data_IF_003048931385
#
_entry.id   IF_003048931385
#
_cell.length_a   1.000
_cell.length_b   1.000
_cell.length_c   1.000
_cell.angle_alpha   90.00
_cell.angle_beta   90.00
_cell.angle_gamma   90.00
#
_symmetry.space_group_name_H-M   'P 1'
#
loop_
_entity.id
_entity.type
_entity.pdbx_description
1 polymer ?
#
# COMPACT_ATOMS: atom_id res chain seq x y z
N UNK A 1 -6.69 6.50 18.23
CA UNK A 1 -7.60 6.35 16.66
C UNK A 1 -6.61 4.75 15.93
N UNK A 2 -7.04 4.30 15.29
CA UNK A 2 -6.52 3.95 14.34
C UNK A 2 -5.55 3.92 13.83
N UNK A 3 -5.26 5.12 12.97
CA UNK A 3 -4.48 6.10 12.41
C UNK A 3 -3.13 5.95 13.49
N UNK A 4 -3.36 6.03 14.73
CA UNK A 4 -2.47 6.31 15.55
C UNK A 4 -1.54 4.49 15.76
N UNK A 5 -2.35 3.88 15.73
CA UNK A 5 -1.78 2.66 16.47
C UNK A 5 -0.94 1.67 14.90
N UNK A 6 -1.21 2.36 13.56
CA UNK A 6 -0.38 2.30 12.54
C UNK A 6 0.54 2.67 12.27
N UNK A 7 0.70 4.04 13.11
CA UNK A 7 2.14 4.76 13.39
C UNK A 7 1.59 5.66 12.89
N UNK A 8 1.00 6.38 12.07
CA UNK A 8 0.83 7.68 11.02
C UNK A 8 0.87 8.62 12.52
N UNK A 9 1.94 9.62 11.93
CA UNK A 9 2.34 10.77 12.81
C UNK A 9 1.40 11.92 12.31
N UNK A 10 1.72 12.12 10.85
CA UNK A 10 1.13 13.65 10.20
C UNK A 10 -0.18 13.70 9.95
N UNK A 11 -1.15 12.93 10.46
CA UNK A 11 -2.69 12.57 10.08
C UNK A 11 -3.69 13.14 11.22
N UNK A 12 -4.77 13.81 10.77
CA UNK A 12 -5.76 14.53 11.34
C UNK A 12 -7.12 14.23 11.02
N UNK A 13 -8.11 13.71 11.33
CA UNK A 13 -9.46 13.08 10.88
C UNK A 13 -10.07 14.23 11.52
N UNK A 14 -11.35 14.83 10.66
CA UNK A 14 -12.19 15.91 11.20
C UNK A 14 -13.31 15.20 10.77
N UNK A 15 -13.67 14.79 9.79
CA UNK A 15 -14.80 14.32 9.26
C UNK A 15 -14.88 12.70 8.18
N UNK A 16 -15.68 11.92 8.08
CA UNK A 16 -15.55 11.20 7.45
C UNK A 16 -15.61 11.04 5.71
N UNK A 17 -16.14 12.23 5.33
CA UNK A 17 -16.41 12.23 4.26
C UNK A 17 -15.48 13.11 3.26
N UNK A 18 -14.55 13.54 3.64
CA UNK A 18 -13.10 14.14 3.31
C UNK A 18 -13.27 15.47 2.74
N UNK A 19 -14.57 16.54 2.94
CA UNK A 19 -14.71 17.46 2.52
C UNK A 19 -13.46 18.24 2.88
N UNK A 20 -13.04 19.73 2.74
CA UNK A 20 -12.06 20.43 3.03
C UNK A 20 -12.35 20.81 4.65
N UNK A 21 -11.47 20.70 5.75
CA UNK A 21 -11.05 21.17 6.59
C UNK A 21 -9.61 21.73 6.91
N UNK A 22 -9.15 22.87 7.38
CA UNK A 22 -7.80 23.15 7.98
C UNK A 22 -7.28 22.18 8.51
N UNK A 23 -7.93 21.88 9.55
CA UNK A 23 -7.72 20.53 10.70
C UNK A 23 -7.45 19.18 9.79
N UNK A 24 -8.02 18.69 8.67
CA UNK A 24 -8.17 17.77 8.01
C UNK A 24 -6.71 17.50 7.15
N UNK A 25 -6.17 16.94 7.49
CA UNK A 25 -4.75 16.59 6.76
C UNK A 25 -4.20 15.35 6.59
N UNK A 26 -3.06 14.78 5.96
CA UNK A 26 -2.37 13.60 6.03
C UNK A 26 -1.14 13.56 5.32
N UNK A 27 -0.18 12.86 5.22
CA UNK A 27 0.67 12.82 4.22
C UNK A 27 1.34 11.31 3.36
N UNK A 28 1.93 11.45 2.63
CA UNK A 28 1.62 10.21 1.59
C UNK A 28 1.95 8.98 2.41
N UNK A 29 3.46 9.27 3.23
CA UNK A 29 3.52 8.12 4.42
C UNK A 29 2.53 7.49 4.47
N UNK A 30 1.63 8.25 5.46
CA UNK A 30 0.15 7.70 6.36
C UNK A 30 -0.35 7.15 5.86
N UNK A 31 -1.03 7.78 4.68
CA UNK A 31 -1.68 6.98 3.38
C UNK A 31 -1.26 5.64 3.25
N UNK A 32 0.04 5.42 2.84
CA UNK A 32 0.34 3.83 2.77
C UNK A 32 0.51 3.59 3.83
N UNK A 33 0.77 3.37 5.07
CA UNK A 33 0.43 2.64 6.17
C UNK A 33 -1.00 2.02 6.36
N UNK A 34 -2.05 3.36 6.15
CA UNK A 34 -3.23 2.54 6.69
C UNK A 34 -3.83 1.88 4.80
N UNK A 35 -3.21 2.31 4.08
CA UNK A 35 -3.29 1.27 2.74
C UNK A 35 -3.03 0.03 2.60
N UNK A 36 -1.85 -0.04 3.34
CA UNK A 36 -1.25 -1.23 3.47
C UNK A 36 -1.68 -2.04 4.07
N UNK A 37 -2.56 -1.28 5.60
CA UNK A 37 -3.71 -2.94 6.48
C UNK A 37 -4.95 -2.70 5.64
N UNK A 38 -5.59 -1.86 4.93
CA UNK A 38 -6.77 -2.48 4.45
C UNK A 38 -6.45 -3.44 3.04
N UNK A 39 -5.65 -3.41 2.76
CA UNK A 39 -5.03 -4.50 1.54
C UNK A 39 -5.35 -5.47 2.05
N UNK A 40 -5.22 -6.18 3.25
CA UNK A 40 -5.44 -6.90 4.07
C UNK A 40 -6.43 -7.63 4.20
N UNK A 41 -7.60 -7.08 3.64
CA UNK A 41 -9.01 -7.24 3.77
C UNK A 41 -9.45 -7.78 2.50
N UNK A 42 -9.88 -9.13 2.18
CA UNK A 42 -10.23 -9.15 0.87
C UNK A 42 -11.77 -8.76 0.46
N UNK A 43 -12.55 -7.85 1.29
CA UNK A 43 -13.48 -7.02 1.10
C UNK A 43 -13.58 -5.61 0.55
N UNK A 44 -12.43 -5.24 0.70
CA UNK A 44 -11.44 -3.86 0.66
C UNK A 44 -11.08 -3.92 -0.90
N UNK A 45 -10.07 -4.88 -1.38
CA UNK A 45 -9.59 -5.62 -2.20
C UNK A 45 -10.72 -5.56 -3.30
N UNK A 46 -11.73 -6.47 -3.51
CA UNK A 46 -12.68 -6.50 -3.75
C UNK A 46 -13.17 -5.31 -4.70
N UNK A 47 -13.52 -4.26 -3.79
CA UNK A 47 -14.18 -3.47 -3.85
C UNK A 47 -13.57 -1.81 -4.53
N UNK A 48 -11.87 -2.08 -4.22
CA UNK A 48 -11.46 -0.66 -4.76
C UNK A 48 -10.90 -1.36 -6.07
N UNK A 49 -11.02 -2.46 -6.68
CA UNK A 49 -10.60 -3.21 -7.74
C UNK A 49 -12.17 -3.69 -9.13
N UNK A 50 -13.26 -3.13 -7.99
CA UNK A 50 -14.33 -2.74 -9.10
C UNK A 50 -14.32 -1.75 -10.21
N UNK A 51 -14.05 -1.85 -11.66
CA UNK A 51 -14.37 -0.87 -12.29
C UNK A 51 -16.02 -0.55 -12.05
N UNK A 52 -16.46 -2.04 -12.77
CA UNK A 52 -18.19 -1.44 -12.56
C UNK A 52 -19.32 -1.54 -12.09
N UNK A 53 -20.13 -1.36 -10.66
CA UNK A 53 -21.10 -2.27 -9.99
C UNK A 53 -22.54 -1.49 -10.23
N UNK A 54 -23.19 -2.21 -10.76
CA UNK A 54 -24.71 -2.41 -10.68
C UNK A 54 -25.42 -2.56 -9.65
N UNK A 55 -25.97 -1.73 -9.27
CA UNK A 55 -26.78 -1.81 -7.83
C UNK A 55 -28.30 -1.98 -8.43
N UNK A 56 -28.66 -3.17 -8.70
CA UNK A 56 -30.32 -3.80 -8.82
C UNK A 56 -31.27 -2.43 -8.29
N UNK A 57 -32.36 -2.51 -9.31
CA UNK A 57 -33.52 -1.76 -9.08
C UNK A 57 -34.11 -2.16 -7.33
N UNK A 58 -34.81 -1.23 -6.84
CA UNK A 58 -35.69 -1.63 -5.34
C UNK A 58 -36.87 -1.19 -5.73
N UNK A 59 -37.60 -1.55 -4.65
CA UNK A 59 -39.07 -1.00 -4.48
C UNK A 59 -39.07 0.86 -4.59
N UNK A 60 -37.99 1.31 -4.34
CA UNK A 60 -38.12 2.73 -4.31
C UNK A 60 -37.24 3.67 -4.82
N UNK A 61 -36.21 2.70 -5.86
CA UNK A 61 -35.16 3.39 -6.57
C UNK A 61 -34.81 2.21 -8.02
N UNK A 62 -34.49 2.98 -9.40
CA UNK A 62 -34.56 2.29 -10.62
C UNK A 62 -33.23 2.07 -10.55
N UNK A 63 -32.67 0.76 -11.29
CA UNK A 63 -31.50 0.36 -11.05
C UNK A 63 -30.43 1.56 -11.35
N UNK A 64 -29.15 0.89 -10.91
CA UNK A 64 -28.33 2.66 -11.15
C UNK A 64 -26.73 1.84 -11.26
N UNK A 65 -25.83 2.33 -12.57
CA UNK A 65 -24.51 1.90 -12.59
C UNK A 65 -23.48 2.88 -12.00
N UNK A 66 -23.06 2.74 -11.33
CA UNK A 66 -21.40 3.26 -10.69
C UNK A 66 -20.05 2.82 -11.46
N UNK A 67 -19.57 3.76 -12.05
CA UNK A 67 -18.43 3.48 -12.50
C UNK A 67 -17.20 4.35 -11.41
N UNK A 68 -15.86 2.86 -11.69
CA UNK A 68 -14.76 3.37 -10.63
C UNK A 68 -13.91 5.05 -11.19
N UNK A 69 -13.95 5.91 -10.13
CA UNK A 69 -12.97 6.89 -10.96
C UNK A 69 -11.54 6.78 -10.85
N UNK A 70 -11.05 5.56 -10.35
CA UNK A 70 -9.76 5.34 -10.73
C UNK A 70 -9.53 5.01 -12.25
N UNK A 71 -8.80 6.23 -13.00
CA UNK A 71 -8.92 5.82 -14.54
C UNK A 71 -7.90 4.71 -14.42
N UNK A 72 -6.77 4.20 -13.52
CA UNK A 72 -5.55 3.26 -13.72
C UNK A 72 -6.83 1.56 -14.33
N UNK A 73 -7.82 1.54 -13.88
CA UNK A 73 -8.81 -0.01 -13.26
C UNK A 73 -9.99 0.70 -14.35
N UNK A 74 -10.51 1.36 -14.88
CA UNK A 74 -11.68 2.12 -15.84
C UNK A 74 -11.40 3.15 -16.48
N UNK A 75 -11.70 3.03 -17.53
CA UNK A 75 -11.93 4.42 -18.74
C UNK A 75 -13.20 5.19 -18.81
N UNK A 76 -14.02 5.07 -17.95
CA UNK A 76 -15.61 5.43 -18.15
C UNK A 76 -14.82 7.16 -17.87
N UNK A 77 -14.56 7.53 -16.98
CA UNK A 77 -14.21 9.00 -16.91
C UNK A 77 -13.23 9.43 -17.35
N UNK A 78 -11.96 8.75 -17.44
CA UNK A 78 -10.78 8.82 -18.34
C UNK A 78 -10.39 7.87 -19.07
N UNK A 79 -10.21 8.08 -20.31
CA UNK A 79 -9.43 7.35 -20.80
C UNK A 79 -8.01 7.28 -21.50
N UNK A 80 -7.13 5.95 -21.22
CA UNK A 80 -5.95 6.02 -21.58
C UNK A 80 -5.12 5.84 -20.37
N UNK A 81 -5.25 5.89 -19.26
CA UNK A 81 -4.78 5.62 -18.23
C UNK A 81 -4.47 4.48 -17.89
N UNK A 82 -5.31 3.12 -18.10
CA UNK A 82 -5.47 1.55 -18.11
C UNK A 82 -4.23 1.36 -17.82
N UNK A 83 -3.75 0.61 -16.38
CA UNK A 83 -2.27 0.15 -16.02
C UNK A 83 -2.94 -1.61 -15.69
N UNK A 84 -1.99 -1.98 -16.38
CA UNK A 84 -2.60 -3.81 -16.00
C UNK A 84 -2.37 -4.28 -14.60
N UNK A 85 -1.17 -3.83 -14.21
CA UNK A 85 -0.89 -4.57 -12.90
C UNK A 85 -1.27 -3.65 -11.79
N UNK A 86 -2.12 -2.67 -11.59
CA UNK A 86 -3.03 -1.89 -10.86
C UNK A 86 -3.98 -2.58 -10.43
N UNK A 87 -4.14 -3.04 -9.20
CA UNK A 87 -5.47 -3.91 -8.18
C UNK A 87 -6.20 -2.55 -8.11
N UNK A 88 -6.59 -1.49 -8.34
CA UNK A 88 -7.17 -0.49 -7.36
C UNK A 88 -6.73 0.68 -6.63
N UNK A 89 -7.84 1.15 -6.26
CA UNK A 89 -7.32 2.70 -5.07
C UNK A 89 -8.61 3.29 -5.11
N UNK A 90 -7.85 4.78 -4.49
CA UNK A 90 -9.15 5.39 -4.60
C UNK A 90 -8.66 6.87 -4.89
N UNK A 91 -9.22 7.88 -5.63
CA UNK A 91 -9.57 9.10 -5.97
C UNK A 91 -9.84 10.30 -5.02
N UNK A 92 -9.29 11.27 -4.73
CA UNK A 92 -9.83 12.40 -4.32
C UNK A 92 -9.59 13.73 -4.53
N UNK A 93 -10.62 14.45 -4.31
CA UNK A 93 -10.12 16.26 -5.24
C UNK A 93 -10.69 17.13 -4.26
N UNK A 94 -10.05 18.13 -3.90
CA UNK A 94 -10.56 19.16 -3.76
C UNK A 94 -9.65 20.56 -3.85
N UNK A 95 -10.47 21.88 -4.27
CA UNK A 95 -9.14 22.63 -4.48
C UNK A 95 -8.34 23.07 -4.03
N UNK A 96 -8.19 23.23 -2.75
CA UNK A 96 -7.01 22.96 -1.94
C UNK A 96 -6.26 21.73 -1.71
N UNK A 97 -6.42 20.47 -1.73
CA UNK A 97 -5.93 19.55 -1.70
C UNK A 97 -5.12 18.89 -3.69
N UNK A 98 -6.02 19.64 -4.61
CA UNK A 98 -5.41 18.89 -6.01
C UNK A 98 -6.13 17.91 -5.80
N UNK A 99 -5.66 17.03 -6.49
CA UNK A 99 -6.21 15.92 -7.44
C UNK A 99 -5.19 14.43 -6.78
N UNK A 100 -5.81 13.63 -5.93
CA UNK A 100 -5.25 12.89 -4.90
C UNK A 100 -5.46 11.49 -5.76
N UNK A 101 -4.55 10.42 -5.46
CA UNK A 101 -4.90 9.18 -5.70
C UNK A 101 -3.78 8.07 -4.79
N UNK A 102 -4.34 7.68 -4.01
CA UNK A 102 -3.49 6.42 -3.47
C UNK A 102 -3.91 4.78 -4.45
N UNK A 103 -2.61 4.06 -5.01
CA UNK A 103 -3.30 3.32 -5.88
C UNK A 103 -2.59 2.09 -5.89
N UNK A 104 -2.89 0.92 -5.32
CA UNK A 104 -2.06 -0.67 -5.14
C UNK A 104 -1.83 -1.37 -6.78
N UNK A 105 -0.74 -2.07 -6.74
CA UNK A 105 -0.45 -2.57 -7.86
C UNK A 105 0.51 -3.94 -7.62
N UNK A 106 -0.01 -4.78 -8.34
CA UNK A 106 0.68 -6.25 -8.25
C UNK A 106 1.79 -6.66 -9.56
N UNK A 107 2.77 -7.98 -9.14
CA UNK A 107 3.34 -8.18 -10.38
C UNK A 107 4.22 -9.29 -9.97
N UNK A 108 3.85 -10.32 -10.00
CA UNK A 108 4.31 -11.58 -9.29
C UNK A 108 3.74 -11.59 -7.82
N UNK A 109 4.69 -11.83 -6.92
CA UNK A 109 4.91 -11.85 -5.03
C UNK A 109 4.78 -10.36 -5.19
N UNK A 110 5.26 -9.55 -5.47
CA UNK A 110 5.58 -8.07 -5.15
C UNK A 110 4.06 -7.00 -5.33
N UNK A 111 4.01 -6.43 -4.23
CA UNK A 111 2.88 -5.51 -3.96
C UNK A 111 3.70 -4.07 -3.71
N UNK A 112 3.27 -2.87 -5.10
CA UNK A 112 3.47 -1.38 -4.55
C UNK A 112 2.22 -0.93 -4.02
N UNK A 113 2.33 0.13 -3.04
CA UNK A 113 1.27 1.09 -2.94
C UNK A 113 2.11 2.57 -3.56
N UNK A 114 1.67 3.33 -5.01
CA UNK A 114 1.36 4.81 -4.92
C UNK A 114 0.78 5.72 -4.23
N UNK A 115 1.49 6.56 -3.76
CA UNK A 115 0.31 7.77 -3.43
C UNK A 115 0.57 9.14 -4.10
N UNK A 116 -0.24 9.79 -4.42
CA UNK A 116 0.34 11.33 -5.35
C UNK A 116 -0.46 12.11 -4.77
N UNK A 117 -0.39 13.21 -3.98
CA UNK A 117 -1.03 14.33 -3.35
C UNK A 117 -0.45 15.75 -3.56
N UNK A 118 -1.79 16.29 -4.48
CA UNK A 118 -1.53 17.55 -4.92
C UNK A 118 -0.74 17.86 -6.41
N UNK A 119 -2.02 16.74 -6.99
CA UNK A 119 -1.27 16.84 -8.44
C UNK A 119 -1.94 18.36 -9.45
N UNK A 120 -0.87 18.21 -9.68
CA UNK A 120 -1.16 19.54 -11.27
C UNK A 120 -2.79 19.09 -12.04
N UNK A 121 -3.52 20.21 -12.72
CA UNK A 121 -4.53 20.15 -13.75
C UNK A 121 -3.99 20.41 -15.20
N UNK A 122 -2.53 20.29 -14.97
CA UNK A 122 -2.39 21.47 -16.59
C UNK A 122 -0.66 21.43 -16.10
N UNK A 123 -0.17 20.69 -17.49
CA UNK A 123 0.95 20.50 -17.70
C UNK A 123 1.99 21.69 -17.66
N UNK A 124 3.57 21.42 -17.56
CA UNK A 124 3.80 22.93 -17.89
C UNK A 124 3.81 23.42 -19.11
N UNK A 125 3.10 23.02 -20.64
CA UNK A 125 2.79 23.70 -21.83
C UNK A 125 1.55 23.94 -21.53
N UNK A 126 0.79 24.30 -20.27
CA UNK A 126 -0.57 24.40 -20.44
C UNK A 126 -1.77 23.42 -20.65
N UNK A 127 -1.27 22.47 -21.17
CA UNK A 127 -2.72 21.03 -21.18
C UNK A 127 -3.22 20.35 -19.82
N UNK A 128 -4.08 19.84 -20.31
CA UNK A 128 -5.13 19.70 -19.24
C UNK A 128 -4.79 18.47 -18.83
N UNK A 129 -4.50 17.64 -18.15
CA UNK A 129 -3.93 16.03 -17.79
C UNK A 129 -4.36 15.88 -16.40
N UNK A 130 -4.35 14.54 -16.14
CA UNK A 130 -5.02 13.73 -15.14
C UNK A 130 -3.29 13.29 -14.18
N UNK A 131 -2.83 14.32 -13.72
CA UNK A 131 -1.24 13.89 -13.24
C UNK A 131 -1.13 12.92 -12.62
N UNK A 132 -2.54 12.69 -11.69
CA UNK A 132 -2.26 11.70 -10.60
C UNK A 132 -2.41 10.30 -10.94
N UNK A 133 -2.83 10.11 -12.30
CA UNK A 133 -2.84 8.59 -12.79
C UNK A 133 -1.49 8.54 -13.60
N UNK A 134 -1.02 9.75 -14.19
CA UNK A 134 0.19 9.53 -14.93
C UNK A 134 1.53 9.32 -13.79
N UNK A 135 1.18 9.86 -13.18
CA UNK A 135 2.78 9.59 -11.74
C UNK A 135 2.60 8.81 -11.24
N UNK A 136 1.12 8.37 -10.97
CA UNK A 136 1.12 6.80 -10.18
C UNK A 136 1.87 5.65 -10.89
N UNK A 137 1.48 5.87 -12.11
CA UNK A 137 2.01 4.96 -12.97
C UNK A 137 3.26 4.96 -13.54
N UNK A 138 4.18 6.31 -13.50
CA UNK A 138 5.41 5.91 -13.39
C UNK A 138 6.10 5.70 -11.98
N UNK A 139 5.82 6.10 -10.96
CA UNK A 139 6.29 5.52 -9.99
C UNK A 139 5.90 3.92 -9.56
N UNK A 140 5.35 3.42 -10.07
CA UNK A 140 4.91 1.82 -10.32
C UNK A 140 5.68 1.56 -10.96
N UNK A 141 5.65 1.67 -12.39
CA UNK A 141 6.57 1.51 -13.02
C UNK A 141 8.45 1.10 -12.40
N UNK A 142 8.36 2.23 -11.77
CA UNK A 142 9.81 2.32 -11.61
C UNK A 142 10.25 1.71 -10.34
N UNK A 143 8.97 1.25 -9.36
CA UNK A 143 9.38 0.69 -7.94
C UNK A 143 9.32 -1.01 -8.64
N UNK A 144 8.68 -1.02 -9.52
CA UNK A 144 8.76 -2.72 -9.98
C UNK A 144 9.92 -2.95 -10.92
N UNK A 145 10.05 -1.84 -11.47
CA UNK A 145 11.74 -2.14 -12.28
C UNK A 145 12.98 -2.36 -11.27
N UNK A 146 13.21 -1.74 -10.13
CA UNK A 146 14.11 -1.35 -9.23
C UNK A 146 14.12 -1.85 -8.03
N UNK A 147 12.92 -2.43 -7.65
CA UNK A 147 12.57 -3.57 -6.58
C UNK A 147 12.19 -4.88 -6.25
N UNK A 148 12.59 -5.73 -5.89
CA UNK A 148 12.34 -6.78 -5.46
C UNK A 148 12.15 -7.78 -4.33
N UNK A 149 10.81 -8.45 -4.27
CA UNK A 149 11.39 -9.57 -2.98
C UNK A 149 12.44 -10.23 -2.76
N UNK A 150 12.83 -10.54 -1.69
CA UNK A 150 13.98 -11.24 -1.30
C UNK A 150 13.82 -12.34 -0.34
N UNK A 151 13.76 -12.96 0.05
CA UNK A 151 13.50 -13.73 1.05
C UNK A 151 14.73 -14.24 2.35
N UNK A 152 14.77 -13.72 2.84
CA UNK A 152 16.28 -13.25 3.60
C UNK A 152 16.15 -15.07 4.62
N UNK A 153 15.56 -15.41 5.01
CA UNK A 153 14.78 -16.56 5.86
C UNK A 153 13.74 -17.19 5.67
N UNK A 154 13.26 -18.27 5.29
CA UNK A 154 12.34 -19.59 5.25
C UNK A 154 11.90 -20.25 6.92
N UNK A 155 12.45 -19.19 8.01
CA UNK A 155 11.87 -19.78 8.83
C UNK A 155 12.35 -20.81 9.76
N UNK A 156 12.46 -21.59 9.27
CA UNK A 156 13.23 -22.54 9.59
C UNK A 156 15.10 -22.95 10.03
N UNK A 157 15.86 -22.39 9.49
CA UNK A 157 17.01 -22.22 9.47
C UNK A 157 17.21 -21.92 11.26
N UNK A 158 17.86 -22.59 11.66
CA UNK A 158 18.41 -21.86 12.99
C UNK A 158 19.54 -21.02 13.32
N UNK A 159 19.04 -19.98 13.58
CA UNK A 159 19.92 -18.69 13.28
C UNK A 159 20.60 -18.37 14.55
N UNK A 160 20.80 -18.59 15.84
CA UNK A 160 21.50 -18.65 16.48
C UNK A 160 21.26 -19.58 17.71
N UNK A 161 21.93 -19.82 18.91
CA UNK A 161 22.10 -20.70 20.24
C UNK A 161 21.94 -19.83 21.22
N UNK A 162 20.70 -20.47 22.54
CA UNK A 162 20.98 -19.40 23.61
C UNK A 162 21.07 -20.45 24.65
N UNK A 163 21.74 -20.23 25.72
CA UNK A 163 22.35 -20.88 27.06
C UNK A 163 21.21 -20.99 27.88
N UNK A 164 20.43 -22.13 28.20
CA UNK A 164 19.50 -22.34 29.18
C UNK A 164 19.94 -22.70 30.39
N UNK A 165 19.28 -21.86 31.11
CA UNK A 165 19.74 -22.33 33.14
C UNK A 165 18.73 -23.01 33.61
N UNK A 166 19.02 -23.96 34.57
CA UNK A 166 18.01 -24.95 34.93
C UNK A 166 17.35 -25.47 34.65
N UNK A 167 17.75 -26.33 33.00
CA UNK A 167 17.02 -27.04 31.96
C UNK A 167 17.99 -28.66 33.02
N UNK A 168 17.18 -29.36 32.65
CA UNK A 168 17.44 -31.14 32.99
C UNK A 168 17.69 -31.53 31.24
N UNK A 169 17.29 -31.13 30.16
CA UNK A 169 17.25 -31.69 29.06
C UNK A 169 18.23 -31.15 28.05
N UNK A 170 18.35 -29.87 28.25
CA UNK A 170 20.09 -29.35 27.13
C UNK A 170 20.32 -28.09 27.97
N UNK A 171 21.39 -27.88 27.76
CA UNK A 171 22.16 -26.67 27.80
C UNK A 171 21.97 -25.54 26.85
N UNK A 172 21.36 -25.76 25.87
CA UNK A 172 21.48 -24.81 24.66
C UNK A 172 20.37 -24.92 23.71
N UNK A 173 19.36 -24.16 23.89
CA UNK A 173 18.21 -23.95 22.85
C UNK A 173 18.50 -23.40 21.40
N UNK A 174 18.07 -23.68 20.09
CA UNK A 174 18.22 -23.25 19.05
C UNK A 174 17.37 -22.43 18.88
N UNK A 175 17.40 -21.49 18.71
CA UNK A 175 16.90 -19.99 17.77
C UNK A 175 16.36 -19.89 16.59
N UNK A 176 14.94 -19.77 16.08
CA UNK A 176 14.86 -19.58 14.81
C UNK A 176 13.80 -18.33 14.71
N UNK A 177 13.86 -18.22 13.77
CA UNK A 177 12.36 -17.32 13.34
C UNK A 177 11.19 -17.48 13.19
N UNK A 178 10.15 -17.06 13.53
CA UNK A 178 9.00 -17.78 13.51
C UNK A 178 8.26 -18.08 12.33
N UNK A 179 8.73 -17.46 11.29
CA UNK A 179 8.32 -17.56 10.39
C UNK A 179 9.36 -17.09 9.02
N UNK A 180 8.74 -17.07 7.57
CA UNK A 180 9.81 -16.62 6.68
C UNK A 180 9.69 -15.22 6.67
N UNK A 181 10.79 -14.69 6.75
CA UNK A 181 11.41 -13.38 6.80
C UNK A 181 11.10 -12.71 5.38
N UNK A 182 10.60 -11.77 4.83
CA UNK A 182 10.96 -11.44 3.45
C UNK A 182 11.23 -9.85 3.44
N UNK A 183 11.79 -9.23 2.60
CA UNK A 183 12.36 -8.12 2.12
C UNK A 183 12.22 -7.24 0.61
N UNK A 184 11.63 -6.22 0.96
CA UNK A 184 11.85 -5.70 -0.91
C UNK A 184 13.09 -4.51 -0.67
N UNK A 185 13.83 -5.50 -1.39
CA UNK A 185 14.93 -4.86 -1.45
C UNK A 185 15.11 -3.78 -3.05
N UNK A 186 16.36 -3.33 -3.54
CA UNK A 186 16.90 -2.78 -4.27
C UNK A 186 17.16 -4.37 -5.74
N UNK A 187 16.99 -4.24 -6.45
CA UNK A 187 17.49 -5.16 -7.81
C UNK A 187 19.04 -5.63 -7.98
N UNK A 188 19.91 -4.43 -7.55
CA UNK A 188 21.19 -4.18 -7.81
C UNK A 188 22.15 -4.39 -6.55
N UNK A 189 20.94 -4.80 -5.34
CA UNK A 189 21.59 -4.65 -3.72
C UNK A 189 21.97 -6.68 -3.87
N UNK A 190 23.38 -6.90 -3.78
CA UNK A 190 23.66 -8.30 -3.81
C UNK A 190 23.42 -8.68 -1.83
N UNK A 191 21.87 -10.02 -2.07
CA UNK A 191 21.52 -10.48 -0.72
C UNK A 191 23.03 -10.81 0.34
N UNK A 192 23.86 -11.75 -0.57
CA UNK A 192 25.21 -11.79 0.68
C UNK A 192 25.24 -10.88 1.31
N UNK A 193 25.39 -9.27 0.90
CA UNK A 193 26.26 -8.03 1.67
C UNK A 193 24.84 -7.98 3.04
N UNK A 194 23.70 -9.27 3.06
CA UNK A 194 22.83 -8.23 3.99
C UNK A 194 23.23 -9.65 5.23
N UNK A 195 23.52 -8.19 6.41
CA UNK A 195 24.01 -8.24 7.91
C UNK A 195 22.75 -8.46 8.73
N UNK A 196 22.35 -9.53 9.46
CA UNK A 196 21.34 -10.34 9.91
C UNK A 196 21.68 -9.98 11.77
N UNK A 197 21.40 -9.03 12.53
CA UNK A 197 21.50 -8.75 13.78
C UNK A 197 20.12 -9.76 14.91
N UNK A 198 20.79 -10.53 15.85
CA UNK A 198 19.88 -11.02 16.71
C UNK A 198 19.27 -10.21 18.00
N UNK A 199 18.42 -10.13 18.52
CA UNK A 199 18.28 -9.31 19.05
C UNK A 199 17.25 -10.24 20.34
N UNK A 200 17.93 -11.19 21.51
CA UNK A 200 16.86 -12.02 22.17
C UNK A 200 16.87 -10.74 23.36
N UNK A 201 15.02 -11.14 23.38
CA UNK A 201 15.05 -10.92 24.99
C UNK A 201 15.52 -11.19 25.91
N UNK A 202 16.07 -10.68 27.33
CA UNK A 202 16.48 -11.35 28.00
C UNK A 202 15.42 -11.45 29.09
N UNK A 203 14.12 -11.04 29.11
CA UNK A 203 13.50 -11.08 29.78
C UNK A 203 12.78 -12.52 30.32
N UNK A 204 13.08 -12.74 31.19
CA UNK A 204 12.51 -14.00 31.81
C UNK A 204 12.02 -14.13 32.99
#
# INVERSE_FOLDING_TARGET
>A
TRAKELGCKGTHFVNPHGLHDPDHYTTAYDISLYMTEALKHELFRTIIHTATYVLPATAHMGEQTFYNTNALISNFHYSGYVYDKCIGGKTGTTDEAGRCLVAAAESGDTLLISVILGSGVVDPNGAKRQGQFTESTKLLKWGFDNFRRVTISQGNDPVDKVAVTLSRQADEVMVKPEGEVVRTLPKDLDPSLIETTIHLNSDT
#
